data_IF_132062349557
#
_entry.id   IF_132062349557
#
_cell.length_a   1.000
_cell.length_b   1.000
_cell.length_c   1.000
_cell.angle_alpha   90.00
_cell.angle_beta   90.00
_cell.angle_gamma   90.00
#
_symmetry.space_group_name_H-M   'P 1'
#
loop_
_entity.id
_entity.type
_entity.pdbx_description
1 polymer ?
#
# COMPACT_ATOMS: atom_id res chain seq x y z
N UNK A 1 7.35 -28.83 -35.43
CA UNK A 1 5.86 -28.82 -34.84
C UNK A 1 5.87 -28.86 -33.31
N UNK A 2 7.47 -29.74 -33.19
CA UNK A 2 7.52 -29.37 -31.15
C UNK A 2 7.77 -28.21 -30.53
N UNK A 3 8.07 -27.13 -31.37
CA UNK A 3 9.29 -26.04 -30.88
C UNK A 3 7.73 -24.72 -30.71
N UNK A 4 6.95 -24.99 -31.39
CA UNK A 4 5.47 -23.86 -31.34
C UNK A 4 4.71 -24.52 -30.16
N UNK A 5 4.71 -25.70 -30.21
CA UNK A 5 4.03 -26.05 -29.12
C UNK A 5 4.59 -26.29 -27.58
N UNK A 6 5.68 -25.87 -27.19
CA UNK A 6 6.12 -25.61 -26.32
C UNK A 6 6.13 -23.70 -25.81
N UNK A 7 6.46 -23.34 -27.31
CA UNK A 7 5.79 -21.58 -26.90
C UNK A 7 4.47 -21.37 -26.70
N UNK A 8 3.81 -21.95 -27.06
CA UNK A 8 2.57 -21.98 -26.85
C UNK A 8 1.99 -22.45 -25.06
N UNK A 9 2.36 -23.40 -24.88
CA UNK A 9 2.22 -23.96 -23.49
C UNK A 9 2.80 -23.05 -21.97
N UNK A 10 4.11 -22.26 -22.59
CA UNK A 10 4.70 -21.59 -21.79
C UNK A 10 4.23 -20.58 -21.32
N UNK A 11 3.28 -19.86 -22.58
CA UNK A 11 2.65 -18.86 -22.87
C UNK A 11 1.41 -18.87 -21.90
N UNK A 12 1.01 -20.07 -21.99
CA UNK A 12 -0.76 -20.40 -21.55
C UNK A 12 -0.04 -20.29 -19.68
N UNK A 13 0.84 -20.81 -19.50
CA UNK A 13 1.37 -21.31 -18.21
C UNK A 13 1.81 -19.93 -17.71
N UNK A 14 1.81 -18.88 -17.96
CA UNK A 14 2.31 -16.93 -17.53
C UNK A 14 0.95 -16.77 -17.53
N UNK A 15 0.07 -16.73 -18.15
CA UNK A 15 -1.14 -16.13 -18.17
C UNK A 15 -2.29 -16.79 -16.94
N UNK A 16 -1.99 -17.95 -16.91
CA UNK A 16 -2.55 -18.77 -15.74
C UNK A 16 -1.77 -18.35 -14.69
N UNK A 17 -1.14 -17.72 -14.22
CA UNK A 17 -0.03 -17.69 -13.23
C UNK A 17 -0.48 -16.31 -13.02
N UNK A 18 -0.10 -14.98 -13.68
CA UNK A 18 -0.75 -13.90 -13.52
C UNK A 18 -2.54 -13.64 -12.96
N UNK A 19 -3.21 -14.64 -13.93
CA UNK A 19 -4.92 -13.95 -13.66
C UNK A 19 -4.65 -14.58 -12.25
N UNK A 20 -4.16 -15.92 -12.03
CA UNK A 20 -4.23 -16.41 -10.69
C UNK A 20 -3.93 -15.56 -9.13
N UNK A 21 -2.62 -14.49 -9.43
CA UNK A 21 -2.18 -13.65 -8.90
C UNK A 21 -2.73 -12.16 -8.31
N UNK A 22 -3.67 -12.28 -9.62
CA UNK A 22 -4.49 -10.90 -9.93
C UNK A 22 -6.22 -11.45 -9.43
N UNK A 23 -6.74 -12.97 -8.95
CA UNK A 23 -7.20 -13.06 -8.27
C UNK A 23 -7.10 -13.56 -6.62
N UNK A 24 -6.12 -13.79 -6.35
CA UNK A 24 -5.50 -13.69 -5.06
C UNK A 24 -5.33 -12.63 -3.90
N UNK A 25 -5.10 -11.72 -5.16
CA UNK A 25 -5.09 -10.03 -4.55
C UNK A 25 -6.68 -9.48 -4.46
N UNK A 26 -7.68 -9.61 -5.46
CA UNK A 26 -8.83 -9.14 -5.48
C UNK A 26 -9.86 -9.97 -4.43
N UNK A 27 -9.34 -11.27 -3.94
CA UNK A 27 -9.98 -11.74 -3.02
C UNK A 27 -9.66 -11.62 -1.40
N UNK A 28 -8.24 -10.98 -1.28
CA UNK A 28 -7.52 -10.51 -0.42
C UNK A 28 -8.05 -9.49 -0.01
N UNK A 29 -8.32 -8.57 -1.00
CA UNK A 29 -8.88 -6.99 -0.65
C UNK A 29 -10.56 -6.97 -0.58
N UNK A 30 -10.93 -8.15 -0.97
CA UNK A 30 -12.58 -8.02 -0.46
C UNK A 30 -12.68 -8.55 1.08
N UNK A 31 -11.60 -9.61 1.60
CA UNK A 31 -11.44 -10.06 2.90
C UNK A 31 -11.04 -8.82 3.99
N UNK A 32 -10.31 -8.09 3.93
CA UNK A 32 -9.55 -7.03 4.20
C UNK A 32 -10.80 -5.85 4.51
N UNK A 33 -11.36 -5.60 3.17
CA UNK A 33 -12.75 -4.68 3.16
C UNK A 33 -14.05 -5.13 4.30
N UNK A 34 -14.33 -6.46 4.13
CA UNK A 34 -15.19 -7.06 4.86
C UNK A 34 -14.70 -7.42 6.56
N UNK A 35 -13.46 -7.65 6.94
CA UNK A 35 -12.66 -7.75 8.34
C UNK A 35 -12.92 -6.25 8.61
N UNK A 36 -12.59 -5.31 7.80
CA UNK A 36 -12.77 -3.45 8.08
C UNK A 36 -14.11 -3.01 8.80
N UNK A 37 -15.22 -3.67 7.91
CA UNK A 37 -16.09 -3.27 8.21
C UNK A 37 -17.20 -3.92 9.51
N UNK A 38 -16.69 -5.32 9.72
CA UNK A 38 -17.12 -5.56 10.75
C UNK A 38 -16.13 -5.17 12.03
N UNK A 39 -15.26 -4.71 12.06
CA UNK A 39 -14.13 -3.67 12.75
C UNK A 39 -14.91 -2.87 13.38
N UNK A 40 -15.81 -1.68 12.19
CA UNK A 40 -16.19 -0.36 12.49
C UNK A 40 -17.40 -0.31 13.77
N UNK A 41 -17.72 -1.79 13.16
CA UNK A 41 -18.80 -1.82 14.31
C UNK A 41 -19.04 -1.95 15.93
N UNK A 42 -17.85 -1.95 16.41
CA UNK A 42 -17.49 -2.33 18.07
C UNK A 42 -16.95 -1.41 18.26
N UNK A 43 -16.35 -0.21 17.47
CA UNK A 43 -15.51 0.77 17.63
C UNK A 43 -16.96 2.06 17.77
N UNK A 44 -17.28 2.02 16.89
CA UNK A 44 -18.37 2.88 17.13
C UNK A 44 -19.27 3.16 18.32
N UNK A 45 -19.38 1.71 18.85
CA UNK A 45 -20.03 1.49 20.36
C UNK A 45 -19.61 1.96 21.33
N UNK A 46 -17.90 1.57 21.64
CA UNK A 46 -17.36 1.87 22.32
C UNK A 46 -16.98 3.37 22.71
N UNK A 47 -16.32 4.39 21.26
CA UNK A 47 -15.69 5.33 21.37
C UNK A 47 -17.34 6.20 20.90
N UNK A 48 -18.10 6.08 20.58
CA UNK A 48 -19.27 6.82 20.43
C UNK A 48 -19.53 8.02 19.03
N UNK A 49 -20.10 8.40 19.17
CA UNK A 49 -20.61 9.27 18.17
C UNK A 49 -19.44 10.64 18.10
N UNK A 50 -19.08 11.18 18.65
CA UNK A 50 -18.37 12.61 18.46
C UNK A 50 -16.61 11.76 18.63
N UNK A 51 -16.20 10.92 18.92
CA UNK A 51 -15.24 9.76 18.98
C UNK A 51 -14.82 9.31 17.35
N UNK A 52 -16.33 9.20 16.97
CA UNK A 52 -15.78 8.41 15.53
C UNK A 52 -16.29 9.44 14.46
N UNK A 53 -16.49 10.67 15.18
CA UNK A 53 -16.13 11.97 14.05
C UNK A 53 -14.78 12.73 13.39
N UNK A 54 -14.15 12.59 15.00
CA UNK A 54 -12.53 12.41 15.06
C UNK A 54 -11.85 11.48 14.65
N UNK A 55 -12.06 10.41 14.64
CA UNK A 55 -11.50 9.25 13.82
C UNK A 55 -11.54 9.14 12.36
N UNK A 56 -13.01 9.61 12.00
CA UNK A 56 -13.25 9.43 10.69
C UNK A 56 -12.65 11.19 9.73
N UNK A 57 -12.22 12.47 10.61
CA UNK A 57 -11.42 13.19 9.91
C UNK A 57 -10.49 13.04 9.96
N UNK A 58 -9.62 12.34 10.68
CA UNK A 58 -8.10 11.85 10.97
C UNK A 58 -8.28 10.56 9.83
N UNK A 59 -8.97 9.58 9.71
CA UNK A 59 -8.68 9.11 8.68
C UNK A 59 -8.82 9.73 7.11
N UNK A 60 -9.83 10.65 6.87
CA UNK A 60 -9.98 11.26 6.02
C UNK A 60 -8.55 12.06 5.10
N UNK A 61 -8.29 12.76 6.22
CA UNK A 61 -6.32 13.29 5.28
C UNK A 61 -5.51 12.37 5.65
N UNK A 62 -5.46 11.16 6.43
CA UNK A 62 -4.38 10.29 6.09
C UNK A 62 -4.95 9.58 5.05
N UNK A 63 -5.80 8.85 4.47
CA UNK A 63 -6.97 8.41 2.78
C UNK A 63 -6.30 9.64 2.02
N UNK A 64 -6.41 10.66 2.18
CA UNK A 64 -5.60 11.56 1.13
C UNK A 64 -4.22 11.59 1.28
N UNK A 65 -3.22 11.41 2.10
CA UNK A 65 -1.88 11.39 2.23
C UNK A 65 -1.46 10.21 1.37
N UNK A 66 -2.33 8.82 1.64
CA UNK A 66 -2.20 7.50 1.24
C UNK A 66 -2.13 7.67 -0.46
N UNK A 67 -3.20 8.10 -0.70
CA UNK A 67 -3.30 7.83 -1.83
C UNK A 67 -2.65 8.47 -3.23
N UNK A 68 -1.53 9.84 -2.43
CA UNK A 68 -0.87 10.51 -3.10
C UNK A 68 0.97 9.95 -3.10
N UNK A 69 0.55 8.83 -2.06
CA UNK A 69 2.34 8.01 -1.88
C UNK A 69 2.08 6.85 -2.00
N UNK A 70 0.78 6.34 -2.03
CA UNK A 70 0.83 4.96 -3.04
C UNK A 70 0.24 4.71 -4.27
N UNK A 71 -0.38 5.04 -4.66
CA UNK A 71 -1.23 4.91 -6.17
C UNK A 71 -0.02 5.04 -6.72
N UNK A 72 1.28 6.04 -7.25
CA UNK A 72 2.08 5.83 -7.82
C UNK A 72 3.65 5.27 -7.72
N UNK A 73 3.58 5.18 -7.01
CA UNK A 73 5.15 5.24 -6.57
C UNK A 73 5.71 3.11 -6.35
N UNK A 74 4.79 2.42 -6.12
CA UNK A 74 4.70 0.76 -6.09
C UNK A 74 4.64 0.08 -7.11
N UNK A 75 4.25 0.90 -8.27
CA UNK A 75 3.81 0.46 -9.75
C UNK A 75 4.98 0.98 -10.44
N UNK A 76 5.23 1.86 -10.15
CA UNK A 76 6.44 2.42 -10.65
C UNK A 76 7.49 1.80 -10.70
N UNK A 77 7.62 1.07 -9.74
CA UNK A 77 8.68 0.50 -8.77
C UNK A 77 8.47 -1.37 -9.32
N UNK A 78 7.43 -1.64 -8.98
CA UNK A 78 7.24 -2.96 -10.23
C UNK A 78 7.48 -2.74 -11.60
N UNK A 79 7.46 -2.03 -12.03
CA UNK A 79 7.92 -2.08 -13.73
C UNK A 79 9.12 -1.56 -13.57
N UNK A 80 9.80 -1.10 -13.32
CA UNK A 80 11.11 -1.14 -12.77
C UNK A 80 11.90 -2.23 -12.85
N UNK A 81 11.34 -3.36 -11.38
CA UNK A 81 11.88 -4.38 -11.34
C UNK A 81 11.58 -5.94 -12.50
N UNK A 82 10.46 -5.56 -13.41
CA UNK A 82 10.02 -6.11 -14.72
C UNK A 82 10.58 -6.42 -15.28
N UNK A 83 11.05 -5.11 -15.76
CA UNK A 83 11.88 -4.40 -16.98
C UNK A 83 13.15 -4.95 -16.84
N UNK A 84 14.25 -4.68 -15.78
CA UNK A 84 15.24 -4.88 -15.16
C UNK A 84 15.70 -6.47 -14.85
N UNK A 85 14.51 -7.39 -14.80
CA UNK A 85 14.51 -8.90 -14.52
C UNK A 85 14.20 -9.62 -16.18
N UNK A 86 13.40 -8.94 -16.85
CA UNK A 86 13.39 -9.26 -18.21
C UNK A 86 15.05 -9.29 -19.01
N UNK A 87 15.34 -8.01 -18.90
CA UNK A 87 16.87 -7.71 -19.52
C UNK A 87 17.70 -8.76 -18.88
N UNK A 88 17.56 -9.74 -18.06
CA UNK A 88 18.33 -10.77 -17.03
C UNK A 88 19.60 -9.70 -15.87
N UNK A 89 19.67 -8.43 -15.82
CA UNK A 89 20.25 -7.37 -15.24
C UNK A 89 19.91 -7.93 -13.46
N UNK A 90 20.06 -8.77 -13.00
CA UNK A 90 20.07 -9.22 -11.51
C UNK A 90 21.01 -8.17 -10.67
N UNK A 91 22.19 -7.57 -10.91
CA UNK A 91 22.67 -6.90 -10.08
C UNK A 91 22.28 -5.77 -9.67
N UNK A 92 21.19 -5.05 -10.64
CA UNK A 92 20.87 -3.56 -11.07
C UNK A 92 19.62 -3.56 -10.01
N UNK A 93 19.07 -4.74 -9.55
CA UNK A 93 17.86 -5.48 -8.82
C UNK A 93 18.05 -4.43 -7.80
N UNK A 94 18.81 -4.87 -7.19
CA UNK A 94 19.40 -5.01 -5.37
C UNK A 94 19.46 -3.40 -5.35
N UNK A 95 20.51 -2.86 -6.58
CA UNK A 95 20.19 -1.30 -6.48
C UNK A 95 19.08 -0.38 -6.56
N UNK A 96 18.32 -1.03 -7.72
CA UNK A 96 16.74 -0.52 -7.62
C UNK A 96 16.24 -0.69 -6.20
N UNK A 97 16.01 -1.62 -5.80
CA UNK A 97 14.76 -1.82 -4.61
C UNK A 97 15.85 -1.20 -3.32
N UNK A 98 17.36 -1.08 -3.24
CA UNK A 98 17.69 -0.11 -2.14
C UNK A 98 17.37 0.95 -2.42
N UNK A 99 17.66 1.94 -3.45
CA UNK A 99 16.98 3.38 -3.77
C UNK A 99 15.99 3.87 -3.63
N UNK A 100 14.90 2.69 -3.91
CA UNK A 100 13.44 2.99 -3.94
C UNK A 100 12.97 2.86 -2.57
N UNK A 101 13.75 1.91 -1.43
CA UNK A 101 13.69 2.08 0.26
C UNK A 101 13.92 3.29 0.97
N UNK A 102 15.08 3.67 0.10
CA UNK A 102 15.32 4.62 0.89
C UNK A 102 14.19 5.77 0.19
N UNK A 103 14.23 6.07 -0.93
CA UNK A 103 12.88 7.47 -1.91
C UNK A 103 11.58 7.05 -0.85
N UNK A 104 11.24 5.59 -0.80
CA UNK A 104 10.05 5.06 0.15
C UNK A 104 9.88 5.69 1.63
N UNK A 105 11.28 5.49 2.27
CA UNK A 105 11.81 6.06 3.94
C UNK A 105 11.60 7.16 3.72
N UNK A 106 12.08 8.11 2.93
CA UNK A 106 12.02 9.44 2.79
C UNK A 106 11.17 10.44 2.53
N UNK A 107 10.07 9.90 1.50
CA UNK A 107 8.54 10.58 1.51
C UNK A 107 7.88 10.67 2.42
N UNK A 108 7.89 8.92 3.03
CA UNK A 108 7.45 8.06 4.30
C UNK A 108 7.36 9.29 5.73
N UNK A 109 8.70 9.81 5.71
CA UNK A 109 9.44 10.70 6.72
C UNK A 109 8.57 12.21 6.73
N UNK A 110 8.97 12.74 5.47
CA UNK A 110 8.01 13.96 5.40
C UNK A 110 6.62 13.99 5.71
N UNK A 111 5.77 12.87 4.56
CA UNK A 111 4.55 12.80 5.09
C UNK A 111 4.35 13.22 6.47
N UNK A 112 4.72 11.91 7.14
CA UNK A 112 4.64 11.64 8.30
C UNK A 112 4.74 12.85 9.37
N UNK A 113 6.03 14.07 9.32
CA UNK A 113 6.09 15.03 9.40
C UNK A 113 5.09 16.47 9.10
N UNK A 114 4.76 16.19 8.10
CA UNK A 114 3.73 17.22 7.03
C UNK A 114 2.35 17.43 8.52
N UNK A 115 2.02 15.69 8.50
CA UNK A 115 0.56 15.55 9.17
C UNK A 115 0.67 15.30 10.27
N UNK A 116 2.04 15.10 11.32
CA UNK A 116 2.00 15.71 12.57
C UNK A 116 2.39 16.99 12.74
N UNK A 117 3.02 17.75 12.08
CA UNK A 117 3.03 19.32 12.14
C UNK A 117 1.72 20.02 12.06
N UNK A 118 1.24 19.57 10.79
CA UNK A 118 -0.36 20.28 10.28
C UNK A 118 -1.50 19.95 10.65
N UNK A 119 -1.33 19.05 11.89
CA UNK A 119 -2.69 18.39 12.54
C UNK A 119 -3.45 19.66 13.21
N UNK A 120 -2.62 20.37 14.35
CA UNK A 120 -3.62 21.93 14.83
C UNK A 120 -3.96 22.53 13.82
N UNK A 121 -3.31 23.03 12.53
CA UNK A 121 -3.52 23.58 11.46
C UNK A 121 -5.15 23.03 10.90
N UNK A 122 -4.94 21.44 10.47
CA UNK A 122 -6.09 21.08 9.82
C UNK A 122 -7.22 20.94 11.07
N UNK A 123 -7.10 20.84 11.90
CA UNK A 123 -8.25 20.19 13.33
C UNK A 123 -8.74 22.04 13.39
N UNK A 124 -8.22 23.23 13.39
CA UNK A 124 -8.30 24.29 13.57
C UNK A 124 -9.52 24.62 11.85
N UNK A 125 -8.93 24.30 10.90
CA UNK A 125 -10.01 24.44 9.35
C UNK A 125 -11.27 23.71 9.45
N UNK A 126 -10.96 22.83 10.12
CA UNK A 126 -12.55 21.69 10.30
C UNK A 126 -13.23 21.98 11.39
N UNK A 127 -12.73 22.96 11.95
CA UNK A 127 -13.81 23.06 13.02
C UNK A 127 -14.34 22.33 14.32
N UNK A 128 -12.85 20.98 14.19
CA UNK A 128 -12.95 20.03 15.12
C UNK A 128 -11.64 20.19 16.14
N UNK A 129 -11.35 20.81 17.10
CA UNK A 129 -10.00 21.05 17.75
C UNK A 129 -9.77 19.42 18.72
N UNK A 130 -10.63 19.00 19.00
CA UNK A 130 -10.26 17.21 19.35
C UNK A 130 -9.86 16.64 18.52
N UNK A 131 -9.89 16.95 17.38
CA UNK A 131 -8.97 15.55 15.92
C UNK A 131 -7.68 16.11 15.84
N UNK A 132 -6.81 17.01 16.40
CA UNK A 132 -5.58 17.36 16.25
C UNK A 132 -4.73 16.07 16.98
N UNK A 133 -5.06 15.43 18.23
CA UNK A 133 -4.74 14.54 18.81
C UNK A 133 -4.54 12.78 17.79
N UNK A 134 -5.81 12.80 17.26
CA UNK A 134 -6.23 11.60 16.16
C UNK A 134 -5.32 11.85 15.33
N UNK A 135 -5.31 12.77 14.67
CA UNK A 135 -4.14 12.94 13.17
C UNK A 135 -2.66 12.53 13.48
N UNK A 136 -2.36 13.28 14.51
CA UNK A 136 -0.63 12.94 15.36
C UNK A 136 -0.64 11.48 15.56
N UNK A 137 -2.11 10.64 15.77
CA UNK A 137 -1.89 8.94 16.29
C UNK A 137 -1.79 8.33 15.36
N UNK A 138 -2.56 9.04 13.98
CA UNK A 138 -2.03 7.97 12.57
C UNK A 138 -1.34 8.37 12.13
N UNK A 139 -0.04 9.91 11.90
CA UNK A 139 0.59 9.83 11.46
C UNK A 139 1.53 9.00 10.82
N UNK A 140 2.17 8.31 12.11
CA UNK A 140 3.71 7.28 11.90
C UNK A 140 2.50 6.08 10.86
N UNK A 141 1.82 6.06 11.19
CA UNK A 141 0.92 4.93 10.16
C UNK A 141 1.61 5.04 8.65
N UNK A 142 1.52 6.29 8.04
CA UNK A 142 1.83 6.99 6.68
C UNK A 142 3.46 6.62 6.86
N UNK A 143 4.67 6.41 7.41
CA UNK A 143 5.36 5.94 7.09
C UNK A 143 5.39 4.15 7.33
N UNK A 144 5.02 3.64 7.86
CA UNK A 144 5.00 2.29 7.56
C UNK A 144 4.40 1.56 6.56
N UNK A 145 3.32 2.33 6.15
CA UNK A 145 2.93 2.27 4.86
C UNK A 145 3.41 2.19 3.45
N UNK A 146 4.05 3.66 3.97
CA UNK A 146 5.44 3.29 2.67
C UNK A 146 6.28 2.95 2.24
N UNK A 147 6.72 2.18 3.77
CA UNK A 147 8.03 0.78 3.76
C UNK A 147 7.66 -0.09 2.75
N UNK A 148 5.83 -0.38 3.13
CA UNK A 148 5.34 -1.41 3.07
C UNK A 148 4.93 -1.76 1.67
N UNK A 149 4.68 -0.63 1.06
CA UNK A 149 4.44 0.09 -0.09
C UNK A 149 5.76 -0.55 -1.58
N UNK A 150 7.00 -0.03 -0.68
CA UNK A 150 8.41 -0.09 -1.68
C UNK A 150 8.66 -1.65 -1.83
N UNK A 151 8.34 -3.00 -0.41
CA UNK A 151 8.11 -4.33 -0.24
C UNK A 151 6.98 -4.73 -1.45
N UNK A 152 6.08 -4.61 -1.14
CA UNK A 152 4.99 -4.79 -2.20
C UNK A 152 5.14 -4.85 -3.93
N UNK A 153 5.90 -3.49 -4.05
CA UNK A 153 6.11 -2.94 -5.64
C UNK A 153 6.91 -3.47 -5.99
N UNK A 154 8.00 -3.82 -4.97
CA UNK A 154 9.07 -5.00 -5.43
C UNK A 154 8.74 -6.51 -6.09
N UNK A 155 8.02 -7.11 -4.99
CA UNK A 155 7.79 -8.55 -4.86
C UNK A 155 6.55 -8.46 -6.04
N UNK A 156 5.43 -7.45 -6.58
CA UNK A 156 5.02 -7.17 -7.35
C UNK A 156 6.06 -7.43 -8.71
N UNK A 157 6.77 -6.62 -8.58
CA UNK A 157 7.94 -6.86 -9.95
C UNK A 157 8.63 -8.38 -10.45
N UNK A 158 8.24 -8.95 -9.63
CA UNK A 158 8.84 -10.23 -9.79
C UNK A 158 7.99 -11.38 -9.97
N UNK A 159 6.09 -10.91 -10.09
CA UNK A 159 5.29 -11.66 -10.44
C UNK A 159 4.65 -12.65 -9.43
N UNK A 160 5.23 -11.73 -7.79
CA UNK A 160 5.02 -13.09 -6.87
C UNK A 160 3.97 -11.96 -6.10
N UNK A 161 2.72 -12.73 -6.69
CA UNK A 161 1.63 -11.37 -5.51
C UNK A 161 1.64 -12.70 -4.20
N UNK A 162 2.09 -13.68 -3.67
CA UNK A 162 1.45 -14.11 -2.52
C UNK A 162 2.10 -12.76 -1.44
N UNK A 163 2.95 -12.40 -1.29
CA UNK A 163 3.99 -11.86 0.11
C UNK A 163 2.80 -10.54 0.01
N UNK A 164 2.60 -9.85 -1.15
CA UNK A 164 1.38 -8.59 -1.25
C UNK A 164 0.23 -9.05 -0.75
N UNK A 165 -0.29 -9.99 -1.04
CA UNK A 165 -1.57 -10.66 -0.49
C UNK A 165 -2.00 -10.82 0.69
N UNK A 166 -1.01 -11.90 1.48
CA UNK A 166 -0.47 -11.69 3.17
C UNK A 166 -0.51 -10.83 3.81
N UNK A 167 0.78 -9.89 3.34
CA UNK A 167 0.59 -8.45 4.05
C UNK A 167 -0.33 -7.67 4.11
N UNK A 168 -1.27 -7.48 3.14
CA UNK A 168 -2.61 -6.70 3.19
C UNK A 168 -4.25 -7.72 4.02
N UNK A 169 -3.77 -9.32 4.22
CA UNK A 169 -4.13 -9.52 5.17
C UNK A 169 -4.12 -9.25 6.60
N UNK A 170 -2.85 -9.25 6.89
CA UNK A 170 -1.93 -8.95 8.21
C UNK A 170 -2.16 -7.36 8.30
N UNK A 171 -2.41 -6.48 7.79
CA UNK A 171 -2.71 -4.71 8.11
C UNK A 171 -3.91 -4.83 8.55
#
# INVERSE_FOLDING_TARGET
>A
MLSQNNVIRNNKSGETRMISGVMLLTVSTLICKIIGLLFKIPIINIVGIDGMAYFSSAYNIYMLMNSIAAAGLPVALSILVSRNRACGNYSNLTKIFNISMCLFLVLGLAGTAVLYFGAESYSIAIGMNGSSAAVKAIAPTLLFICISGAIRGYFQGYEIMLPTAVSQIIE
#
